data_IF_023653242336
#
_entry.id   IF_023653242336
#
_cell.length_a   1.000
_cell.length_b   1.000
_cell.length_c   1.000
_cell.angle_alpha   90.00
_cell.angle_beta   90.00
_cell.angle_gamma   90.00
#
_symmetry.space_group_name_H-M   'P 1'
#
loop_
_entity.id
_entity.type
_entity.pdbx_description
1 polymer ?
#
# COMPACT_ATOMS: atom_id res chain seq x y z
N UNK A 1 -11.21 -0.18 12.70
CA UNK A 1 -11.16 1.25 12.03
C UNK A 1 -12.83 1.28 11.16
N UNK A 2 -13.71 2.32 12.01
CA UNK A 2 -14.98 2.86 11.55
C UNK A 2 -14.67 4.08 10.16
N UNK A 3 -14.41 3.10 8.94
CA UNK A 3 -14.46 4.72 8.21
C UNK A 3 -15.59 5.87 7.96
N UNK A 4 -14.75 6.70 8.20
CA UNK A 4 -15.54 7.59 8.09
C UNK A 4 -16.67 8.04 7.06
N UNK A 5 -17.72 8.48 6.64
CA UNK A 5 -18.81 8.71 5.88
C UNK A 5 -17.93 9.95 4.64
N UNK A 6 -16.83 10.77 4.47
CA UNK A 6 -16.42 11.33 3.87
C UNK A 6 -15.38 10.04 3.23
N UNK A 7 -14.21 9.46 3.95
CA UNK A 7 -13.46 8.87 3.69
C UNK A 7 -13.90 7.76 2.36
N UNK A 8 -15.13 6.94 2.68
CA UNK A 8 -16.03 6.37 1.83
C UNK A 8 -16.27 7.10 0.83
N UNK A 9 -16.49 7.92 0.64
CA UNK A 9 -16.82 8.95 -0.43
C UNK A 9 -15.88 9.29 -1.70
N UNK A 10 -14.85 9.51 -0.49
CA UNK A 10 -13.51 9.77 -1.48
C UNK A 10 -12.97 8.43 -1.68
N UNK A 11 -12.87 7.45 -1.45
CA UNK A 11 -12.02 6.57 -1.91
C UNK A 11 -13.07 5.93 -3.36
N UNK A 12 -14.16 6.10 -3.08
CA UNK A 12 -15.48 5.76 -3.90
C UNK A 12 -14.61 6.38 -5.39
N UNK A 13 -15.22 7.53 -5.41
CA UNK A 13 -14.62 8.22 -6.13
C UNK A 13 -13.15 8.15 -6.75
N UNK A 14 -12.24 8.07 -5.97
CA UNK A 14 -10.87 6.98 -6.81
C UNK A 14 -11.20 6.16 -7.36
N UNK A 15 -11.77 4.78 -6.95
CA UNK A 15 -12.16 4.12 -7.31
C UNK A 15 -13.19 3.82 -8.62
N UNK A 16 -13.89 4.98 -9.28
CA UNK A 16 -14.26 5.43 -10.05
C UNK A 16 -13.98 5.92 -10.98
N UNK A 17 -12.80 6.84 -10.66
CA UNK A 17 -11.38 6.80 -11.71
C UNK A 17 -10.50 5.48 -11.76
N UNK A 18 -10.16 4.88 -11.04
CA UNK A 18 -9.10 3.77 -11.35
C UNK A 18 -9.99 2.72 -12.63
N UNK A 19 -11.50 2.42 -12.13
CA UNK A 19 -12.25 1.77 -13.25
C UNK A 19 -12.46 1.91 -14.67
N UNK A 20 -12.24 3.46 -14.45
CA UNK A 20 -12.24 4.45 -16.64
C UNK A 20 -11.21 4.24 -16.79
N UNK A 21 -10.27 3.62 -16.11
CA UNK A 21 -8.81 3.28 -16.94
C UNK A 21 -8.29 2.01 -16.53
N UNK A 22 -9.29 1.19 -16.39
CA UNK A 22 -8.97 -0.75 -16.23
C UNK A 22 -9.40 -1.25 -17.57
N UNK A 23 -8.36 -2.17 -17.91
CA UNK A 23 -7.92 -2.39 -18.84
C UNK A 23 -8.08 -4.58 -18.62
N UNK A 24 -9.38 -4.67 -19.19
CA UNK A 24 -9.62 -6.37 -19.05
C UNK A 24 -8.16 -7.54 -19.07
N UNK A 25 -7.33 -6.51 -20.22
CA UNK A 25 -6.53 -7.30 -20.86
C UNK A 25 -5.10 -7.29 -19.70
N UNK A 26 -4.83 -6.31 -19.31
CA UNK A 26 -4.12 -5.75 -17.87
C UNK A 26 -4.41 -6.58 -16.74
N UNK A 27 -5.58 -6.28 -16.49
CA UNK A 27 -6.16 -7.51 -15.22
C UNK A 27 -5.51 -8.79 -15.13
N UNK A 28 -5.85 -9.34 -16.21
CA UNK A 28 -5.37 -10.70 -16.33
C UNK A 28 -4.30 -11.20 -16.33
N UNK A 29 -3.25 -10.71 -17.36
CA UNK A 29 -2.11 -10.35 -16.81
C UNK A 29 -1.51 -10.18 -15.51
N UNK A 30 -1.90 -9.13 -14.99
CA UNK A 30 -1.43 -9.13 -13.30
C UNK A 30 -2.19 -10.45 -12.39
N UNK A 31 -3.47 -10.67 -12.33
CA UNK A 31 -3.81 -12.10 -11.84
C UNK A 31 -3.04 -12.84 -12.31
N UNK A 32 -2.70 -13.37 -13.16
CA UNK A 32 -1.47 -14.39 -13.68
C UNK A 32 -0.55 -14.09 -13.21
N UNK A 33 -0.06 -12.96 -13.39
CA UNK A 33 1.47 -12.65 -12.79
C UNK A 33 1.49 -12.64 -11.38
N UNK A 34 0.65 -12.46 -10.32
CA UNK A 34 0.61 -13.16 -9.28
C UNK A 34 -0.02 -13.92 -8.74
N UNK A 35 -0.20 -14.78 -9.94
CA UNK A 35 -0.73 -16.76 -9.39
C UNK A 35 -2.06 -16.00 -8.28
N UNK A 36 -3.29 -15.06 -9.35
CA UNK A 36 -4.16 -14.98 -8.85
C UNK A 36 -4.38 -14.69 -7.00
N UNK A 37 -3.15 -14.22 -6.19
CA UNK A 37 -3.22 -14.16 -5.00
C UNK A 37 -4.31 -12.80 -4.89
N UNK A 38 -4.32 -12.02 -5.68
CA UNK A 38 -4.94 -10.53 -5.36
C UNK A 38 -5.82 -10.38 -6.52
N UNK A 39 -6.72 -9.80 -6.28
CA UNK A 39 -8.32 -9.25 -7.12
C UNK A 39 -7.43 -7.75 -7.91
N UNK A 40 -7.47 -7.64 -9.25
CA UNK A 40 -6.97 -6.47 -9.73
C UNK A 40 -8.29 -5.96 -11.02
N UNK A 41 -8.21 -4.79 -10.74
CA UNK A 41 -9.18 -3.73 -11.55
C UNK A 41 -8.48 -3.94 -13.40
N UNK A 42 -7.40 -3.86 -13.26
CA UNK A 42 -6.34 -3.90 -14.32
C UNK A 42 -5.85 -2.40 -15.18
N UNK A 43 -5.61 -1.81 -13.73
CA UNK A 43 -5.27 -0.10 -14.24
C UNK A 43 -3.43 -0.36 -14.29
N UNK A 44 -2.28 -0.16 -14.76
CA UNK A 44 -1.18 0.17 -14.89
C UNK A 44 -0.88 1.45 -13.58
N UNK A 45 0.23 0.82 -13.20
CA UNK A 45 1.25 1.43 -12.41
C UNK A 45 1.26 3.14 -12.62
N UNK A 46 1.52 3.36 -13.56
CA UNK A 46 1.80 4.65 -14.22
C UNK A 46 0.34 5.79 -14.09
N UNK A 47 -0.48 4.71 -14.21
CA UNK A 47 -1.94 5.74 -14.33
C UNK A 47 -2.32 6.01 -12.52
N UNK A 48 -2.44 4.92 -12.14
CA UNK A 48 -2.58 4.40 -10.77
C UNK A 48 -1.63 6.25 -10.00
N UNK A 49 -0.47 6.01 -10.18
CA UNK A 49 0.40 7.38 -9.85
C UNK A 49 -0.28 8.72 -10.18
N UNK A 50 -0.55 8.63 -11.52
CA UNK A 50 -1.00 9.80 -12.11
C UNK A 50 -2.40 10.63 -11.99
N UNK A 51 -3.58 9.08 -11.90
CA UNK A 51 -4.44 9.65 -10.81
C UNK A 51 -4.88 9.83 -9.24
N UNK A 52 -4.12 9.38 -8.43
CA UNK A 52 -3.73 9.47 -7.48
C UNK A 52 -3.08 10.27 -6.87
N UNK A 53 -2.15 11.45 -7.67
CA UNK A 53 -1.41 12.62 -7.43
C UNK A 53 -2.87 13.63 -7.78
N UNK A 54 -3.30 13.52 -9.00
CA UNK A 54 -4.46 14.15 -9.20
C UNK A 54 -5.37 14.30 -8.70
N UNK A 55 -6.23 13.46 -8.27
CA UNK A 55 -7.49 13.24 -7.17
C UNK A 55 -7.05 13.65 -6.19
N UNK A 56 -5.76 13.62 -5.32
CA UNK A 56 -5.61 14.38 -4.13
C UNK A 56 -5.65 16.30 -4.34
N UNK A 57 -4.80 16.32 -4.85
CA UNK A 57 -5.02 17.80 -5.67
C UNK A 57 -6.21 18.17 -5.83
N UNK A 58 -7.05 17.89 -5.95
CA UNK A 58 -9.04 17.90 -6.73
C UNK A 58 -9.47 17.79 -5.81
N UNK A 59 -9.62 16.76 -5.34
CA UNK A 59 -10.20 16.06 -4.14
C UNK A 59 -9.73 16.17 -2.68
N UNK A 60 -9.14 16.07 -1.91
CA UNK A 60 -8.59 15.70 -0.49
C UNK A 60 -7.21 16.87 0.01
N UNK A 61 -6.38 17.44 -0.74
CA UNK A 61 -5.61 18.54 0.09
C UNK A 61 -6.23 19.58 0.91
N UNK A 62 -7.47 20.17 -0.24
CA UNK A 62 -8.05 21.51 1.03
C UNK A 62 -9.39 20.50 1.79
N UNK A 63 -9.56 19.41 1.64
CA UNK A 63 -10.36 18.88 2.55
C UNK A 63 -10.52 18.19 3.45
N UNK A 64 -8.97 17.57 3.90
CA UNK A 64 -8.73 17.31 5.08
C UNK A 64 -7.50 17.35 5.41
N UNK A 65 -7.37 17.54 6.98
CA UNK A 65 -6.29 17.76 7.44
C UNK A 65 -5.11 16.45 7.56
N UNK A 66 -4.02 16.77 7.26
CA UNK A 66 -2.89 15.57 7.36
C UNK A 66 -2.79 14.36 7.79
N UNK A 67 -3.40 14.32 9.21
CA UNK A 67 -4.20 13.05 9.86
C UNK A 67 -4.76 12.35 9.41
N UNK A 68 -5.87 13.24 8.90
CA UNK A 68 -7.11 12.43 8.28
C UNK A 68 -6.86 12.16 6.88
N UNK A 69 -5.67 12.82 6.28
CA UNK A 69 -5.42 12.13 5.01
C UNK A 69 -4.72 10.62 5.27
N UNK A 70 -3.86 10.56 6.21
CA UNK A 70 -3.30 9.56 6.61
C UNK A 70 -4.63 8.35 7.10
N UNK A 71 -5.30 8.86 7.66
CA UNK A 71 -6.48 7.78 8.38
C UNK A 71 -6.87 7.36 6.76
N UNK A 72 -7.48 8.19 5.61
CA UNK A 72 -7.51 8.08 4.13
C UNK A 72 -6.86 6.70 3.41
N UNK A 73 -5.94 7.25 3.20
CA UNK A 73 -4.68 6.17 2.76
C UNK A 73 -4.77 5.21 3.46
N UNK A 74 -4.79 5.05 5.00
CA UNK A 74 -4.96 3.45 5.19
C UNK A 74 -6.23 2.50 5.12
N UNK A 75 -7.22 3.13 5.39
CA UNK A 75 -8.38 2.93 5.04
C UNK A 75 -8.77 2.45 3.20
N UNK A 76 -7.64 2.80 2.31
CA UNK A 76 -7.45 1.91 1.22
C UNK A 76 -7.16 0.47 0.91
N UNK A 77 -6.09 0.33 2.25
CA UNK A 77 -6.15 -1.33 2.58
C UNK A 77 -6.76 -2.32 2.64
N UNK A 78 -7.85 -1.69 3.12
CA UNK A 78 -9.23 -2.46 3.75
C UNK A 78 -10.09 -2.75 2.29
N UNK A 79 -9.17 -2.24 1.20
CA UNK A 79 -10.35 -2.23 -0.54
C UNK A 79 -10.26 -3.92 -0.89
N UNK A 80 -10.67 -4.21 -1.85
CA UNK A 80 -10.99 -5.73 -2.51
C UNK A 80 -9.70 -5.32 -3.00
N UNK A 81 -9.30 -4.36 -4.27
CA UNK A 81 -8.79 -4.58 -5.30
C UNK A 81 -6.94 -3.99 -5.11
N UNK A 82 -6.15 -4.90 -5.49
CA UNK A 82 -4.76 -3.77 -5.08
C UNK A 82 -4.47 -3.10 -5.90
N UNK A 83 -4.75 -2.28 -6.51
CA UNK A 83 -4.90 -0.99 -7.25
C UNK A 83 -4.96 0.06 -5.92
N UNK A 84 -6.36 0.28 -4.76
CA UNK A 84 -6.66 1.08 -4.31
C UNK A 84 -5.79 1.15 -2.96
N UNK A 85 -4.99 -0.41 -2.70
CA UNK A 85 -4.06 -0.45 -1.85
C UNK A 85 -2.51 0.20 -2.63
N UNK A 86 -2.13 0.15 -3.67
CA UNK A 86 -1.33 0.49 -4.65
C UNK A 86 -1.39 2.09 -4.45
N UNK A 87 -3.07 2.85 -4.37
CA UNK A 87 -3.03 4.34 -4.07
C UNK A 87 -2.73 4.42 -2.97
N UNK A 88 -3.03 4.01 -2.22
CA UNK A 88 -3.09 4.05 -0.51
C UNK A 88 -1.28 3.77 0.06
N UNK A 89 -0.08 2.91 -0.66
CA UNK A 89 1.11 2.93 -0.87
C UNK A 89 1.71 4.44 -1.52
N UNK A 90 1.14 4.86 -2.49
CA UNK A 90 1.71 6.25 -3.22
C UNK A 90 1.18 7.25 -2.44
N UNK A 91 0.33 7.27 -1.68
CA UNK A 91 -0.38 8.00 -0.91
C UNK A 91 0.42 8.64 0.10
N UNK A 92 0.64 7.80 1.02
CA UNK A 92 1.38 7.61 2.49
C UNK A 92 2.67 8.02 1.89
N UNK A 93 3.71 7.67 0.98
CA UNK A 93 5.05 7.22 0.39
C UNK A 93 5.37 8.81 -0.43
N UNK A 94 4.74 9.29 -1.25
CA UNK A 94 4.86 10.38 -2.45
C UNK A 94 4.14 11.48 -2.17
N UNK A 95 2.91 11.69 -1.19
CA UNK A 95 2.02 12.89 -0.93
C UNK A 95 2.39 13.04 0.38
N UNK A 96 2.37 12.12 1.22
CA UNK A 96 2.00 12.59 2.73
C UNK A 96 3.84 12.49 3.30
N UNK A 97 4.56 11.55 2.83
CA UNK A 97 6.10 11.37 3.68
C UNK A 97 6.79 12.74 3.07
N UNK A 98 6.63 13.01 1.98
CA UNK A 98 7.48 14.87 2.04
C UNK A 98 6.98 15.77 2.47
N UNK A 99 5.58 16.10 2.59
CA UNK A 99 5.33 17.16 3.37
C UNK A 99 5.38 16.69 4.95
N UNK A 100 6.11 15.98 5.91
CA UNK A 100 6.39 15.67 6.94
C UNK A 100 4.59 15.23 7.76
N UNK A 101 3.88 14.60 6.86
CA UNK A 101 2.71 14.31 7.42
C UNK A 101 2.31 13.13 8.47
N UNK A 102 3.72 12.02 8.19
CA UNK A 102 3.86 11.28 9.08
C UNK A 102 4.76 11.03 10.40
N UNK A 103 3.81 10.25 10.64
CA UNK A 103 5.43 10.17 12.76
C UNK A 103 4.90 8.70 12.75
N UNK A 104 6.41 8.65 12.99
CA UNK A 104 6.63 7.37 13.13
C UNK A 104 6.09 6.64 14.70
N UNK A 105 5.99 7.35 15.41
CA UNK A 105 5.58 6.94 17.06
C UNK A 105 3.86 6.59 17.16
N UNK A 106 2.73 7.39 16.01
CA UNK A 106 1.80 6.89 15.65
C UNK A 106 1.59 6.36 14.72
N UNK A 107 2.21 6.21 13.83
CA UNK A 107 2.12 5.49 12.69
C UNK A 107 2.45 3.94 12.04
N UNK A 108 3.60 3.61 12.48
CA UNK A 108 4.47 2.37 12.27
C UNK A 108 3.48 1.58 13.36
N UNK A 109 2.86 1.64 14.36
CA UNK A 109 1.79 0.43 14.79
C UNK A 109 0.47 0.67 13.97
N UNK A 110 0.08 1.44 13.04
CA UNK A 110 -0.45 1.30 12.48
C UNK A 110 -0.39 0.90 11.01
N UNK A 111 0.87 0.44 10.46
CA UNK A 111 1.51 0.12 9.14
C UNK A 111 1.58 -1.52 9.97
N UNK A 112 2.13 -2.15 11.13
CA UNK A 112 1.93 -3.23 11.70
C UNK A 112 0.55 -3.75 11.64
N UNK A 113 -0.25 -3.10 11.65
CA UNK A 113 -1.78 -3.36 11.66
C UNK A 113 -2.34 -3.90 10.20
N UNK A 114 -1.74 -3.34 9.41
CA UNK A 114 -1.98 -3.76 7.85
C UNK A 114 -1.44 -5.17 7.37
N UNK A 115 -0.74 -5.62 8.08
CA UNK A 115 0.07 -7.05 7.81
C UNK A 115 -1.11 -8.07 8.87
N UNK A 116 -1.22 -7.42 10.20
CA UNK A 116 -2.04 -8.38 11.26
C UNK A 116 -3.41 -8.48 10.14
N UNK A 117 -3.58 -7.47 10.29
CA UNK A 117 -4.99 -7.47 9.64
C UNK A 117 -5.40 -8.47 8.44
N UNK A 118 -4.24 -8.73 7.79
CA UNK A 118 -4.34 -9.43 6.28
C UNK A 118 -4.69 -8.27 5.61
N UNK A 119 -4.32 -7.29 5.47
CA UNK A 119 -4.70 -6.02 4.72
C UNK A 119 -3.47 -5.85 3.39
N UNK A 120 -2.23 -5.88 4.13
CA UNK A 120 -1.33 -6.36 3.14
C UNK A 120 -0.57 -8.02 3.55
N UNK A 121 -1.43 -8.99 2.43
CA UNK A 121 -1.08 -10.19 2.52
C UNK A 121 -0.84 -11.19 1.08
N UNK A 122 -0.34 -10.17 -0.44
CA UNK A 122 0.47 -10.93 -0.92
C UNK A 122 1.67 -10.24 -1.13
N UNK A 123 2.85 -10.64 -2.02
CA UNK A 123 3.80 -10.24 -2.25
C UNK A 123 3.85 -8.69 -2.83
N UNK A 124 3.44 -8.68 -3.89
CA UNK A 124 3.31 -7.35 -4.59
C UNK A 124 2.95 -6.17 -3.99
N UNK A 125 1.61 -6.25 -3.25
CA UNK A 125 1.53 -5.06 -1.80
C UNK A 125 2.69 -4.87 -1.01
N UNK A 126 2.64 -5.84 -0.65
CA UNK A 126 4.12 -6.19 0.20
C UNK A 126 5.49 -5.40 -0.21
N UNK A 127 6.05 -5.58 -1.52
CA UNK A 127 7.30 -4.85 -1.52
C UNK A 127 6.70 -3.75 -2.30
N UNK A 128 5.65 -3.29 -2.82
CA UNK A 128 5.52 -1.57 -3.50
C UNK A 128 5.98 -1.10 -1.59
N UNK A 129 4.62 -1.81 -0.70
CA UNK A 129 4.58 -1.16 0.89
C UNK A 129 6.23 -0.45 1.33
N UNK A 130 6.85 -1.99 1.19
CA UNK A 130 8.53 -1.63 1.59
C UNK A 130 9.44 -0.67 1.16
N UNK A 131 9.03 -0.72 0.02
CA UNK A 131 10.13 0.62 -1.57
C UNK A 131 9.52 1.82 -1.31
N UNK A 132 8.06 2.10 -1.25
CA UNK A 132 7.25 3.56 -1.13
C UNK A 132 7.35 4.08 -0.01
N UNK A 133 7.20 3.31 1.15
CA UNK A 133 6.28 3.95 2.44
C UNK A 133 8.16 3.45 3.35
N UNK A 134 8.27 2.39 3.74
CA UNK A 134 8.87 1.89 4.83
C UNK A 134 10.33 2.64 4.47
N UNK A 135 11.25 2.18 3.82
CA UNK A 135 11.94 2.75 3.20
C UNK A 135 12.64 3.73 3.57
N UNK A 136 12.02 4.98 2.01
CA UNK A 136 11.48 5.96 2.58
C UNK A 136 11.30 7.12 4.05
N UNK A 137 10.82 5.99 4.74
CA UNK A 137 10.55 6.59 5.95
C UNK A 137 11.71 6.42 7.38
N UNK A 138 12.50 4.74 7.06
CA UNK A 138 13.62 5.05 7.58
C UNK A 138 14.72 5.68 6.95
N UNK A 139 15.18 6.01 5.94
CA UNK A 139 16.11 7.14 5.35
C UNK A 139 15.91 8.39 6.39
N UNK A 140 14.17 8.71 6.03
CA UNK A 140 14.22 10.19 7.06
C UNK A 140 14.51 10.13 8.55
N UNK A 141 13.49 9.21 9.43
CA UNK A 141 13.83 8.66 10.61
C UNK A 141 15.07 8.25 11.09
N UNK A 142 15.18 7.39 10.73
CA UNK A 142 16.68 6.26 11.05
C UNK A 142 16.16 4.97 11.84
N UNK A 143 17.40 4.98 12.91
CA UNK A 143 17.09 4.00 14.10
C UNK A 143 15.62 4.35 14.86
N UNK A 144 14.92 4.95 15.13
CA UNK A 144 14.00 5.39 15.07
C UNK A 144 12.44 5.11 14.86
N UNK A 145 12.66 4.37 13.42
CA UNK A 145 11.48 3.53 12.32
C UNK A 145 12.50 2.52 12.17
N UNK A 146 13.36 2.33 11.95
CA UNK A 146 14.31 0.55 11.74
C UNK A 146 14.22 -0.26 12.49
N UNK A 147 14.57 0.18 14.16
CA UNK A 147 14.17 -0.92 14.81
C UNK A 147 12.63 -1.45 15.32
N UNK A 148 12.10 -0.53 15.46
CA UNK A 148 10.58 -1.18 15.29
C UNK A 148 10.37 -1.93 14.10
N UNK A 149 10.53 -1.42 13.19
CA UNK A 149 10.28 -1.98 12.13
C UNK A 149 11.15 -3.75 11.43
N UNK A 150 12.40 -3.82 11.97
CA UNK A 150 12.90 -5.14 12.38
C UNK A 150 12.60 -5.92 13.11
N UNK A 151 11.77 -5.41 14.23
CA UNK A 151 10.64 -6.35 15.66
C UNK A 151 9.63 -6.93 14.77
N UNK A 152 9.24 -6.58 13.89
CA UNK A 152 7.93 -6.74 12.96
C UNK A 152 8.13 -9.04 12.73
N UNK A 153 9.55 -9.00 12.76
CA UNK A 153 9.83 -10.38 12.34
C UNK A 153 9.75 -11.24 13.42
N UNK A 154 9.78 -10.71 14.43
CA UNK A 154 9.72 -11.63 15.73
C UNK A 154 8.30 -11.92 16.44
N UNK A 155 7.40 -10.92 15.62
CA UNK A 155 6.44 -10.90 17.15
C UNK A 155 5.34 -12.06 16.13
N UNK A 156 5.61 -13.08 15.54
CA UNK A 156 4.97 -14.60 15.34
C UNK A 156 4.13 -15.24 16.32
N UNK A 157 3.81 -15.07 17.15
CA UNK A 157 3.37 -15.68 18.54
C UNK A 157 2.35 -15.11 19.50
N UNK A 158 1.29 -14.53 19.31
CA UNK A 158 0.18 -14.75 20.43
C UNK A 158 -0.91 -15.24 19.63
N UNK A 159 -1.48 -16.32 19.86
CA UNK A 159 -2.65 -16.79 20.57
C UNK A 159 -4.03 -16.85 19.82
N UNK A 160 -4.29 -17.27 18.63
CA UNK A 160 -5.38 -17.80 17.61
C UNK A 160 -4.72 -18.72 16.54
N UNK A 161 -5.65 -19.91 16.70
CA UNK A 161 -5.61 -21.51 16.46
C UNK A 161 -5.85 -20.99 14.76
N UNK A 162 -4.57 -22.02 14.02
CA UNK A 162 -4.61 -21.78 12.77
C UNK A 162 -5.74 -22.01 11.53
N UNK A 163 -5.72 -20.97 10.39
CA UNK A 163 -5.55 -21.39 8.89
C UNK A 163 -6.72 -21.54 8.71
N UNK A 164 -6.94 -20.76 7.09
CA UNK A 164 -6.31 -21.52 6.05
C UNK A 164 -5.59 -20.86 5.53
N UNK A 165 -4.38 -22.36 5.09
CA UNK A 165 -3.21 -22.28 3.58
C UNK A 165 -2.71 -20.86 3.72
N UNK A 166 -1.90 -20.73 4.14
CA UNK A 166 -0.15 -19.69 4.01
C UNK A 166 -0.07 -18.15 3.69
N UNK A 167 -0.21 -17.57 4.47
CA UNK A 167 0.79 -16.66 4.07
C UNK A 167 2.19 -16.82 3.93
N UNK A 168 3.25 -16.88 3.26
CA UNK A 168 4.24 -17.61 2.92
C UNK A 168 5.21 -16.36 4.15
N UNK A 169 5.67 -16.74 4.81
CA UNK A 169 7.12 -15.99 5.83
C UNK A 169 8.07 -15.38 4.94
N UNK A 170 7.69 -14.64 3.63
CA UNK A 170 8.34 -13.98 2.95
C UNK A 170 7.42 -12.75 2.84
N UNK A 171 6.73 -11.96 3.69
CA UNK A 171 5.74 -11.29 3.68
C UNK A 171 6.07 -9.94 4.51
N UNK A 172 7.27 -10.49 5.42
CA UNK A 172 8.38 -9.58 6.07
C UNK A 172 8.94 -9.05 5.33
N UNK A 173 9.48 -7.51 5.35
CA UNK A 173 10.80 -7.44 4.74
C UNK A 173 11.96 -7.96 4.85
N UNK A 174 12.17 -8.85 4.21
CA UNK A 174 13.55 -9.34 4.25
C UNK A 174 14.80 -8.76 4.06
N UNK A 175 15.74 -8.43 4.02
CA UNK A 175 16.78 -7.80 3.69
C UNK A 175 17.70 -8.43 2.39
N UNK A 176 17.43 -7.67 1.38
CA UNK A 176 18.05 -8.65 -0.15
C UNK A 176 17.38 -9.16 -0.92
N UNK A 177 16.80 -8.79 -1.90
CA UNK A 177 16.41 -9.32 -3.11
C UNK A 177 16.60 -7.84 -4.00
N UNK A 178 17.26 -7.80 -4.92
CA UNK A 178 17.20 -6.55 -6.09
C UNK A 178 15.89 -6.71 -6.75
N UNK A 179 16.12 -5.83 -7.19
CA UNK A 179 14.18 -5.75 -8.31
C UNK A 179 14.68 -6.45 -9.70
N UNK A 180 14.11 -7.08 -10.70
CA UNK A 180 14.65 -7.42 -11.66
C UNK A 180 14.90 -6.31 -12.60
N UNK A 181 15.83 -6.42 -13.11
CA UNK A 181 16.30 -5.66 -14.46
C UNK A 181 15.39 -5.33 -15.35
N UNK A 182 15.43 -3.90 -15.88
CA UNK A 182 14.56 -3.26 -16.74
C UNK A 182 15.68 -3.93 -18.34
N UNK A 183 15.13 -5.05 -19.00
CA UNK A 183 16.19 -5.21 -20.25
C UNK A 183 15.25 -4.08 -21.37
N UNK A 184 15.83 -3.77 -21.64
CA UNK A 184 15.16 -2.92 -22.86
C UNK A 184 14.70 -3.75 -24.41
N UNK A 185 13.90 -3.92 -24.85
CA UNK A 185 13.33 -4.21 -26.45
C UNK A 185 14.53 -3.68 -27.54
N UNK A 186 15.17 -4.56 -27.66
CA UNK A 186 16.02 -4.04 -29.02
C UNK A 186 15.37 -5.21 -30.00
N UNK A 187 15.34 -3.86 -31.25
CA UNK A 187 14.50 -4.38 -32.73
C UNK A 187 14.73 -5.77 -33.23
#
# INVERSE_FOLDING_TARGET
MRTDSVHRELIRDLRARLVQHADPKSKRWWENYVKNSAPFLGVKMAAIRSLVHQWHTQHVADRLPPEKQVDLALAMFAEAHTEQKLAGTLFLGELLLPHNALDPDRDLPRFAALFDDERIYDWNTCDWFCVKVLGPLIEKFGPTCADPISDWRATHNLGVPARPSSPSSTCYPTTSTPPPSKHPASP
#
